data_IF_892358796776
#
_entry.id   IF_892358796776
#
_cell.length_a   1.000
_cell.length_b   1.000
_cell.length_c   1.000
_cell.angle_alpha   90.00
_cell.angle_beta   90.00
_cell.angle_gamma   90.00
#
_symmetry.space_group_name_H-M   'P 1'
#
loop_
_entity.id
_entity.type
_entity.pdbx_description
1 polymer ?
#
# COMPACT_ATOMS: atom_id res chain seq x y z
N UNK A 1 4.48 -17.88 3.30
CA UNK A 1 6.09 -17.96 3.77
C UNK A 1 6.38 -19.02 4.44
N UNK A 2 7.27 -19.62 4.23
CA UNK A 2 8.06 -20.22 5.17
C UNK A 2 9.22 -19.86 5.87
N UNK A 3 9.71 -20.99 6.58
CA UNK A 3 10.76 -21.13 7.55
C UNK A 3 12.03 -21.46 6.90
N UNK A 4 13.39 -21.21 6.95
CA UNK A 4 14.16 -21.51 5.56
C UNK A 4 15.69 -21.22 6.17
N UNK A 5 16.89 -22.02 6.64
CA UNK A 5 17.99 -22.21 6.87
C UNK A 5 19.14 -22.13 5.99
N UNK A 6 19.76 -21.45 5.59
CA UNK A 6 20.93 -21.22 4.25
C UNK A 6 22.17 -21.45 5.22
N UNK A 7 22.70 -23.10 5.12
CA UNK A 7 24.21 -23.03 6.19
C UNK A 7 25.41 -23.80 5.15
N UNK A 8 26.58 -22.94 5.13
CA UNK A 8 27.51 -23.41 4.66
C UNK A 8 28.40 -23.85 5.58
N UNK A 9 29.23 -24.98 5.55
CA UNK A 9 29.98 -26.12 6.83
C UNK A 9 31.14 -26.08 6.29
N UNK A 10 32.57 -25.47 5.87
CA UNK A 10 32.50 -24.13 7.10
C UNK A 10 31.94 -22.88 5.74
N UNK A 11 31.37 -21.99 6.21
CA UNK A 11 31.50 -20.57 6.06
C UNK A 11 32.74 -20.48 4.95
N UNK A 12 32.14 -19.83 3.65
CA UNK A 12 33.77 -19.57 2.89
C UNK A 12 33.51 -18.77 1.71
N UNK A 13 34.28 -17.97 1.16
CA UNK A 13 34.11 -17.09 0.08
C UNK A 13 33.05 -17.33 -1.04
N UNK A 14 33.61 -18.87 -1.38
CA UNK A 14 32.68 -19.98 -2.43
C UNK A 14 31.03 -19.82 -1.77
N UNK A 15 30.83 -20.11 -0.70
CA UNK A 15 29.55 -20.52 -0.35
C UNK A 15 29.51 -19.89 1.67
N UNK A 16 28.84 -18.26 1.60
CA UNK A 16 29.32 -17.37 2.53
C UNK A 16 27.98 -17.52 3.46
N UNK A 17 27.05 -18.30 2.77
CA UNK A 17 25.76 -18.42 4.00
C UNK A 17 25.56 -18.97 5.09
N UNK A 18 25.19 -18.17 6.24
CA UNK A 18 24.97 -18.65 7.34
C UNK A 18 23.54 -17.75 7.99
N UNK A 19 22.26 -18.40 7.27
CA UNK A 19 21.13 -17.36 7.88
C UNK A 19 20.11 -17.75 7.56
N UNK A 20 18.96 -17.50 8.62
CA UNK A 20 17.83 -18.28 9.23
C UNK A 20 16.92 -16.79 9.00
N UNK A 21 15.21 -17.64 8.45
CA UNK A 21 14.18 -16.58 8.62
C UNK A 21 13.13 -17.22 7.74
N UNK A 22 12.40 -16.01 7.19
CA UNK A 22 11.20 -16.79 6.21
C UNK A 22 11.75 -16.46 5.32
N UNK A 23 10.71 -16.68 4.02
CA UNK A 23 10.73 -16.57 2.34
C UNK A 23 9.72 -17.24 1.70
N UNK A 24 9.40 -16.73 0.75
CA UNK A 24 8.18 -17.66 0.06
C UNK A 24 8.84 -18.08 -1.44
N UNK A 25 7.68 -19.30 -1.89
CA UNK A 25 7.89 -19.38 -3.44
C UNK A 25 8.15 -18.26 -3.95
N UNK A 26 8.66 -17.42 -5.02
CA UNK A 26 9.84 -18.43 -5.81
C UNK A 26 11.36 -17.77 -5.00
N UNK A 27 11.49 -16.84 -3.84
CA UNK A 27 12.73 -16.65 -3.72
C UNK A 27 14.02 -17.57 -3.16
N UNK A 28 15.09 -17.12 -3.92
CA UNK A 28 15.69 -18.41 -3.68
C UNK A 28 16.51 -18.10 -2.18
N UNK A 29 15.95 -17.27 -1.36
CA UNK A 29 17.16 -17.32 0.10
C UNK A 29 16.05 -16.83 0.61
N UNK A 30 16.31 -16.26 2.41
CA UNK A 30 15.94 -15.69 3.24
C UNK A 30 15.52 -13.88 2.89
N UNK A 31 14.26 -13.79 3.13
CA UNK A 31 13.63 -12.57 2.73
C UNK A 31 13.44 -11.76 3.87
N UNK A 32 13.28 -12.54 4.91
CA UNK A 32 12.87 -11.73 6.61
C UNK A 32 13.88 -12.17 7.22
N UNK A 33 15.11 -11.83 7.72
CA UNK A 33 15.49 -12.96 8.80
C UNK A 33 16.86 -12.05 9.62
N UNK A 34 18.30 -12.98 10.15
CA UNK A 34 19.36 -12.60 10.05
C UNK A 34 20.45 -13.76 9.44
N UNK A 35 21.54 -12.94 9.40
CA UNK A 35 22.93 -13.83 9.43
C UNK A 35 23.81 -13.97 11.31
N UNK A 36 24.73 -13.91 11.07
CA UNK A 36 25.66 -13.78 12.15
C UNK A 36 25.67 -12.33 12.19
N UNK A 37 25.64 -11.43 12.07
CA UNK A 37 25.95 -9.93 11.78
C UNK A 37 24.91 -9.10 12.00
N UNK A 38 23.44 -9.80 10.73
CA UNK A 38 22.74 -8.68 10.66
C UNK A 38 21.55 -9.02 10.81
N UNK A 39 20.37 -8.57 11.21
CA UNK A 39 19.29 -8.79 11.11
C UNK A 39 18.01 -7.95 10.48
N UNK A 40 17.23 -8.22 9.62
CA UNK A 40 16.41 -7.04 8.72
C UNK A 40 15.00 -8.18 8.79
N UNK A 41 13.82 -6.49 8.42
CA UNK A 41 12.66 -6.97 8.40
C UNK A 41 12.20 -6.35 7.92
N UNK A 42 10.73 -6.53 6.97
CA UNK A 42 10.20 -5.12 6.14
C UNK A 42 8.39 -5.49 6.15
N UNK A 43 8.36 -4.10 6.11
CA UNK A 43 6.88 -4.06 5.27
C UNK A 43 6.51 -3.27 4.71
N UNK A 44 5.56 -3.06 3.94
CA UNK A 44 4.63 -2.53 2.62
C UNK A 44 5.00 -1.56 2.81
N UNK A 45 5.49 -0.51 2.11
CA UNK A 45 5.10 0.87 1.95
C UNK A 45 4.62 1.63 1.67
N UNK A 46 3.76 1.20 0.19
CA UNK A 46 2.50 1.32 -0.19
C UNK A 46 2.64 2.28 -1.12
N UNK A 47 4.17 2.31 -1.78
CA UNK A 47 4.19 3.48 -3.27
C UNK A 47 3.36 3.35 -4.02
N UNK A 48 3.23 4.40 -4.91
CA UNK A 48 2.86 4.05 -6.30
C UNK A 48 3.77 4.13 -7.74
N UNK A 49 4.00 2.80 -7.72
CA UNK A 49 5.17 2.62 -9.05
C UNK A 49 4.18 2.09 -10.08
N UNK A 50 2.84 2.24 -10.14
CA UNK A 50 2.25 1.99 -11.48
C UNK A 50 1.49 3.46 -12.42
N UNK A 51 1.25 3.43 -13.48
CA UNK A 51 0.45 4.01 -13.93
C UNK A 51 -0.63 3.56 -14.88
N UNK A 52 -1.50 4.26 -15.07
CA UNK A 52 -2.69 3.75 -16.45
C UNK A 52 -2.41 5.01 -17.88
N UNK A 53 -2.60 4.40 -19.11
CA UNK A 53 -2.20 5.38 -19.92
C UNK A 53 -3.18 5.15 -20.81
N UNK A 54 -4.58 5.56 -21.38
CA UNK A 54 -5.34 5.85 -22.23
C UNK A 54 -4.66 6.54 -23.48
N UNK A 55 -5.07 4.74 -24.31
CA UNK A 55 -4.86 5.09 -25.77
C UNK A 55 -5.67 5.29 -26.57
N UNK A 56 -5.13 5.93 -27.98
CA UNK A 56 -6.29 6.09 -28.86
C UNK A 56 -6.06 4.79 -29.66
N UNK A 57 -6.60 4.37 -29.84
CA UNK A 57 -6.72 2.75 -30.90
C UNK A 57 -7.03 3.58 -32.49
N UNK A 58 -6.61 2.87 -33.27
CA UNK A 58 -7.15 3.76 -35.29
C UNK A 58 -8.06 2.68 -35.58
N UNK A 59 -8.79 3.50 -35.62
CA UNK A 59 -10.04 3.09 -36.49
C UNK A 59 -10.07 2.21 -37.84
N UNK A 60 -8.85 2.33 -38.51
CA UNK A 60 -9.04 1.27 -39.48
C UNK A 60 -7.67 0.16 -39.54
N UNK A 61 -6.95 0.20 -38.10
CA UNK A 61 -6.49 -1.45 -37.98
C UNK A 61 -6.68 -1.04 -36.03
N UNK A 62 -6.77 -1.61 -35.75
CA UNK A 62 -6.79 -2.19 -34.16
C UNK A 62 -5.24 -2.65 -34.14
N UNK A 63 -4.64 -2.61 -34.43
CA UNK A 63 -2.61 -2.98 -34.25
C UNK A 63 -2.21 -2.14 -33.97
N UNK A 64 -2.39 -0.64 -33.90
CA UNK A 64 -1.95 0.91 -33.97
C UNK A 64 -2.44 1.48 -32.65
N UNK A 65 -1.88 2.52 -32.40
CA UNK A 65 -2.50 3.45 -31.40
C UNK A 65 -1.68 4.61 -32.12
N UNK A 66 -1.99 5.51 -31.34
CA UNK A 66 -1.80 7.09 -31.40
C UNK A 66 -0.59 7.36 -30.89
N UNK A 67 0.38 7.52 -31.26
CA UNK A 67 1.99 8.00 -30.58
C UNK A 67 2.28 9.01 -31.23
N UNK A 68 2.73 10.86 -30.70
CA UNK A 68 2.85 11.55 -30.58
C UNK A 68 2.39 12.28 -31.92
N UNK A 69 1.06 11.88 -32.46
CA UNK A 69 0.44 12.24 -33.90
C UNK A 69 0.61 11.67 -34.86
N UNK A 70 1.58 10.21 -34.72
CA UNK A 70 1.63 9.36 -35.83
C UNK A 70 0.26 7.37 -35.30
N UNK A 71 0.47 6.97 -36.36
CA UNK A 71 -0.25 5.26 -36.00
C UNK A 71 0.94 4.76 -35.76
N UNK A 72 1.27 4.10 -34.61
CA UNK A 72 1.99 3.11 -34.43
C UNK A 72 1.73 2.08 -34.63
N UNK A 73 2.41 1.08 -34.59
CA UNK A 73 2.11 -0.38 -34.49
C UNK A 73 2.65 -1.29 -32.93
N UNK A 74 1.59 -2.30 -32.58
CA UNK A 74 1.48 -2.25 -31.39
C UNK A 74 2.42 -3.89 -31.53
N UNK A 75 2.96 -4.47 -30.69
CA UNK A 75 3.44 -5.73 -30.63
C UNK A 75 1.82 -6.37 -30.02
N UNK A 76 2.50 -7.68 -30.81
CA UNK A 76 0.55 -8.39 -30.58
C UNK A 76 1.50 -10.03 -30.28
N UNK A 77 1.01 -10.79 -29.42
CA UNK A 77 1.20 -12.26 -28.87
C UNK A 77 -0.20 -12.89 -28.66
N UNK A 78 -0.04 -14.41 -29.13
CA UNK A 78 -0.84 -15.13 -28.69
C UNK A 78 -0.56 -15.86 -27.39
N UNK A 79 -1.52 -15.96 -26.79
CA UNK A 79 -1.23 -16.71 -25.56
C UNK A 79 -2.52 -17.74 -25.83
N UNK A 80 -2.34 -19.03 -25.42
CA UNK A 80 -3.25 -20.21 -24.95
C UNK A 80 -3.28 -20.47 -23.41
N UNK A 81 -4.78 -19.82 -23.10
CA UNK A 81 -5.37 -20.54 -22.07
C UNK A 81 -5.28 -21.92 -21.68
N UNK A 82 -5.13 -23.11 -21.21
CA UNK A 82 -5.47 -24.36 -21.36
C UNK A 82 -6.00 -24.57 -19.82
N UNK A 83 -7.33 -24.92 -19.72
CA UNK A 83 -8.16 -25.47 -18.72
C UNK A 83 -7.45 -27.07 -18.25
N UNK A 84 -7.76 -27.28 -17.20
CA UNK A 84 -7.85 -28.57 -16.71
C UNK A 84 -9.71 -29.56 -17.20
N UNK A 85 -9.44 -30.81 -16.80
CA UNK A 85 -10.58 -31.15 -17.69
C UNK A 85 -11.33 -31.68 -18.99
N UNK A 86 -10.13 -31.31 -19.57
CA UNK A 86 -10.27 -31.57 -21.32
C UNK A 86 -11.51 -30.08 -21.51
N UNK A 87 -11.48 -28.95 -21.19
CA UNK A 87 -12.38 -28.01 -21.63
C UNK A 87 -11.46 -27.21 -22.84
N UNK A 88 -12.22 -26.54 -23.13
CA UNK A 88 -11.72 -25.99 -24.78
C UNK A 88 -10.82 -25.17 -24.21
N UNK A 89 -9.80 -25.08 -25.07
CA UNK A 89 -8.68 -23.65 -24.40
C UNK A 89 -8.77 -22.38 -25.41
N UNK A 90 -8.81 -21.65 -24.66
CA UNK A 90 -8.81 -20.12 -24.78
C UNK A 90 -8.14 -19.74 -25.32
N UNK A 91 -7.91 -19.18 -26.95
CA UNK A 91 -6.86 -18.50 -26.89
C UNK A 91 -7.22 -16.44 -27.38
N UNK A 92 -6.09 -16.02 -26.28
CA UNK A 92 -6.15 -14.32 -26.49
C UNK A 92 -5.03 -13.59 -27.10
N UNK A 93 -5.45 -12.66 -27.48
CA UNK A 93 -4.40 -11.76 -28.01
C UNK A 93 -4.05 -10.73 -27.32
N UNK A 94 -2.48 -10.53 -26.71
CA UNK A 94 -2.28 -9.27 -25.53
C UNK A 94 -1.63 -8.56 -26.79
N UNK A 95 -2.11 -7.69 -26.48
CA UNK A 95 -1.49 -6.15 -27.30
C UNK A 95 -0.40 -5.42 -26.27
N UNK A 96 0.71 -5.03 -27.01
CA UNK A 96 1.85 -4.60 -25.78
C UNK A 96 1.98 -3.28 -26.44
N UNK A 97 2.29 -2.15 -26.07
CA UNK A 97 2.96 -0.65 -26.51
C UNK A 97 4.12 -0.78 -25.70
N UNK A 98 4.54 0.71 -25.98
CA UNK A 98 6.09 1.32 -25.59
C UNK A 98 5.59 1.29 -23.99
N UNK A 99 4.32 1.52 -23.66
CA UNK A 99 4.10 2.07 -22.59
C UNK A 99 3.98 0.92 -21.42
N UNK A 100 3.93 -0.23 -22.23
CA UNK A 100 3.44 -1.78 -21.61
C UNK A 100 2.08 -2.18 -22.17
N UNK A 101 1.63 -3.40 -21.04
CA UNK A 101 0.28 -4.29 -22.21
C UNK A 101 -0.48 -3.31 -21.60
N UNK A 102 -1.90 -3.69 -22.93
CA UNK A 102 -3.24 -3.56 -22.40
C UNK A 102 -3.89 -3.98 -21.67
N UNK A 103 -4.72 -3.45 -20.19
CA UNK A 103 -5.53 -4.40 -19.26
C UNK A 103 -6.30 -4.85 -19.92
N UNK A 104 -7.35 -4.16 -20.58
CA UNK A 104 -8.53 -3.97 -20.53
C UNK A 104 -8.37 -4.22 -22.03
N UNK A 105 -7.80 -5.16 -22.37
CA UNK A 105 -7.81 -5.79 -23.98
C UNK A 105 -8.72 -6.03 -24.66
N UNK A 106 -8.73 -7.51 -23.78
CA UNK A 106 -9.70 -8.47 -24.40
C UNK A 106 -11.51 -7.88 -23.87
N UNK A 107 -12.72 -7.95 -25.16
CA UNK A 107 -13.83 -7.50 -25.27
C UNK A 107 -14.23 -8.78 -25.14
N UNK A 108 -15.36 -9.13 -23.99
CA UNK A 108 -15.96 -10.50 -23.20
C UNK A 108 -17.15 -10.36 -23.31
N UNK A 109 -18.03 -11.15 -23.87
CA UNK A 109 -19.53 -11.26 -24.01
C UNK A 109 -20.11 -12.06 -22.62
N UNK A 110 -21.33 -11.87 -22.42
CA UNK A 110 -22.04 -12.00 -20.90
C UNK A 110 -22.21 -13.68 -20.69
N UNK A 111 -21.80 -14.36 -21.59
CA UNK A 111 -21.49 -15.84 -22.05
C UNK A 111 -19.96 -16.30 -21.37
N UNK A 112 -18.93 -15.30 -21.24
CA UNK A 112 -18.03 -15.31 -21.33
C UNK A 112 -16.83 -15.40 -22.17
N UNK A 113 -16.83 -15.07 -23.36
CA UNK A 113 -16.03 -16.00 -24.60
C UNK A 113 -16.10 -14.39 -24.88
N UNK A 114 -14.16 -14.49 -25.29
CA UNK A 114 -13.17 -13.66 -26.10
C UNK A 114 -13.64 -12.74 -27.34
N UNK A 115 -14.25 -12.38 -27.53
CA UNK A 115 -15.29 -11.65 -28.95
C UNK A 115 -14.35 -10.80 -29.53
N UNK A 116 -13.11 -10.52 -29.41
CA UNK A 116 -12.06 -9.40 -30.04
C UNK A 116 -11.61 -8.38 -28.94
N UNK A 117 -11.39 -7.41 -29.69
CA UNK A 117 -10.46 -6.10 -28.57
C UNK A 117 -11.50 -5.16 -28.17
N UNK A 118 -11.02 -4.20 -27.08
CA UNK A 118 -12.34 -3.97 -26.49
C UNK A 118 -10.99 -2.11 -27.19
N UNK A 119 -10.97 -1.66 -27.69
CA UNK A 119 -11.03 -0.42 -28.27
C UNK A 119 -11.33 0.95 -27.57
N UNK A 120 -12.50 0.82 -27.51
CA UNK A 120 -12.97 2.08 -26.84
C UNK A 120 -12.19 2.55 -25.25
N UNK A 121 -11.81 1.36 -24.48
CA UNK A 121 -11.24 1.75 -22.85
C UNK A 121 -10.45 1.43 -22.99
N UNK A 122 -9.26 1.66 -24.27
CA UNK A 122 -7.99 1.25 -24.24
C UNK A 122 -6.92 1.42 -23.29
N UNK A 123 -6.26 0.44 -22.23
CA UNK A 123 -5.90 1.61 -21.28
C UNK A 123 -4.17 0.75 -20.84
N UNK A 124 -3.27 1.27 -21.41
CA UNK A 124 -1.88 0.36 -21.02
C UNK A 124 -1.26 0.50 -20.01
N UNK A 125 -0.83 -0.68 -19.40
CA UNK A 125 -0.14 -0.48 -17.95
C UNK A 125 1.69 -0.43 -17.49
N UNK A 126 2.06 0.73 -16.91
CA UNK A 126 3.28 0.81 -17.51
C UNK A 126 3.55 0.75 -15.44
N UNK A 127 4.34 -0.16 -15.36
CA UNK A 127 4.74 -0.52 -13.74
C UNK A 127 6.10 -1.33 -13.72
N UNK A 128 7.00 -0.71 -12.79
CA UNK A 128 8.41 -0.69 -12.86
C UNK A 128 8.51 -2.13 -12.27
N UNK A 129 7.42 -3.32 -11.89
CA UNK A 129 7.69 -4.45 -11.43
C UNK A 129 8.16 -5.68 -13.15
N UNK A 130 7.63 -4.60 -14.13
CA UNK A 130 7.53 -5.68 -15.55
C UNK A 130 8.70 -4.86 -16.06
N UNK A 131 9.90 -4.13 -15.62
CA UNK A 131 10.60 -3.95 -15.80
C UNK A 131 11.63 -4.95 -15.35
N UNK A 132 12.70 -5.01 -16.14
CA UNK A 132 13.77 -6.13 -15.90
C UNK A 132 14.63 -5.64 -14.97
N UNK A 133 15.09 -6.49 -13.48
CA UNK A 133 15.78 -6.24 -12.24
C UNK A 133 16.48 -7.46 -12.12
N UNK A 134 17.06 -6.60 -10.74
CA UNK A 134 18.38 -7.15 -10.16
C UNK A 134 17.58 -7.78 -8.86
N UNK A 135 16.23 -8.00 -8.66
CA UNK A 135 16.04 -8.59 -6.98
C UNK A 135 16.49 -9.48 -6.46
N UNK A 136 16.73 -10.49 -7.82
CA UNK A 136 17.40 -11.84 -7.35
C UNK A 136 18.93 -11.74 -6.49
N UNK A 137 19.74 -10.80 -7.15
CA UNK A 137 21.20 -10.68 -7.26
C UNK A 137 21.36 -9.71 -5.73
N UNK A 138 20.42 -8.93 -5.66
CA UNK A 138 19.46 -8.12 -4.21
C UNK A 138 19.53 -9.20 -2.83
N UNK A 139 18.75 -9.98 -3.38
CA UNK A 139 18.31 -11.11 -2.45
C UNK A 139 19.70 -11.89 -1.92
N UNK A 140 20.61 -12.59 -2.56
CA UNK A 140 21.88 -12.97 -2.21
C UNK A 140 23.23 -12.52 -1.91
N UNK A 141 22.98 -10.72 -2.31
CA UNK A 141 23.67 -10.08 -1.57
C UNK A 141 23.41 -9.61 0.19
N UNK A 142 21.78 -9.16 0.47
CA UNK A 142 21.52 -9.09 1.75
C UNK A 142 21.66 -10.19 2.45
N UNK A 143 21.71 -11.36 2.19
CA UNK A 143 21.86 -12.47 2.82
C UNK A 143 23.47 -12.83 2.84
N UNK A 144 24.34 -12.26 2.42
CA UNK A 144 26.11 -11.87 3.35
C UNK A 144 26.55 -10.39 3.27
N UNK A 145 25.22 -9.41 3.39
CA UNK A 145 25.65 -8.55 4.15
C UNK A 145 26.23 -8.29 5.36
N UNK A 146 27.16 -7.82 6.06
CA UNK A 146 27.95 -7.99 7.14
C UNK A 146 27.82 -6.40 8.10
N UNK A 147 27.67 -5.96 7.11
CA UNK A 147 27.21 -4.43 7.76
C UNK A 147 26.26 -3.41 7.14
N UNK A 148 25.75 -2.17 7.64
CA UNK A 148 25.54 -1.20 7.29
C UNK A 148 25.28 -0.95 5.51
N UNK A 149 26.61 -0.47 5.32
CA UNK A 149 26.59 -0.66 4.00
C UNK A 149 26.53 -1.23 3.08
N UNK A 150 26.88 -2.49 3.51
CA UNK A 150 26.67 -3.70 2.72
C UNK A 150 25.33 -4.41 2.67
N UNK A 151 24.68 -3.78 3.41
CA UNK A 151 23.49 -4.11 3.63
C UNK A 151 22.45 -2.79 2.40
N UNK A 152 23.01 -1.64 2.63
CA UNK A 152 22.43 -0.85 1.19
C UNK A 152 22.63 -1.18 0.12
N UNK A 153 24.28 -1.43 -0.39
CA UNK A 153 24.46 -1.93 -1.16
C UNK A 153 23.80 -3.04 -2.37
N UNK A 154 23.49 -3.71 -1.59
CA UNK A 154 22.23 -4.85 -1.34
C UNK A 154 21.22 -4.86 -1.89
N UNK A 155 20.38 -3.55 -1.06
CA UNK A 155 19.18 -3.02 -1.61
C UNK A 155 19.39 -2.17 -2.72
N UNK A 156 20.19 -1.87 -2.93
CA UNK A 156 20.55 -0.72 -4.71
C UNK A 156 19.98 -1.68 -5.38
N UNK A 157 19.98 -2.61 -5.30
CA UNK A 157 19.76 -3.87 -6.20
C UNK A 157 18.25 -4.35 -6.22
N UNK A 158 17.84 -3.58 -5.17
CA UNK A 158 16.05 -4.33 -4.85
C UNK A 158 15.37 -3.19 -5.56
N UNK A 159 15.14 -3.62 -7.30
CA UNK A 159 14.18 -2.90 -7.67
C UNK A 159 12.24 -2.61 -7.88
N UNK A 160 12.27 -3.35 -7.38
CA UNK A 160 10.84 -3.79 -6.70
C UNK A 160 10.68 -4.95 -6.18
N UNK A 161 9.61 -5.71 -5.57
CA UNK A 161 8.21 -4.10 -4.83
C UNK A 161 9.25 -3.47 -3.54
N UNK A 162 8.73 -2.06 -3.99
CA UNK A 162 9.57 -1.38 -2.64
C UNK A 162 8.85 -1.50 -1.33
N UNK A 163 9.99 -1.74 -0.37
CA UNK A 163 9.81 -2.19 0.84
C UNK A 163 10.29 -1.41 2.20
N UNK A 164 9.95 -0.85 3.23
CA UNK A 164 10.49 -0.97 4.51
C UNK A 164 11.42 -1.85 5.06
N UNK A 165 12.66 -1.59 4.46
CA UNK A 165 13.35 -2.02 5.21
C UNK A 165 14.23 -1.71 6.55
N UNK A 166 13.57 -1.96 7.82
CA UNK A 166 14.30 -2.35 9.27
C UNK A 166 15.98 -3.15 9.09
N UNK A 167 16.52 -2.48 9.69
CA UNK A 167 18.08 -3.16 10.18
C UNK A 167 18.40 -3.00 11.35
N UNK A 168 19.37 -4.11 12.03
CA UNK A 168 19.82 -4.25 13.48
C UNK A 168 21.32 -4.98 13.14
N UNK A 169 22.15 -4.53 13.98
CA UNK A 169 23.39 -5.42 13.98
C UNK A 169 24.00 -5.69 15.29
N UNK A 170 24.96 -6.95 14.98
CA UNK A 170 25.77 -6.90 16.13
C UNK A 170 26.54 -5.72 17.01
N UNK A 171 26.87 -5.08 16.36
CA UNK A 171 27.68 -3.49 17.22
C UNK A 171 26.45 -2.82 17.91
N UNK A 172 24.80 -2.91 17.65
CA UNK A 172 24.46 -2.04 18.22
C UNK A 172 23.37 -0.72 17.24
N UNK A 173 23.66 -1.03 15.99
CA UNK A 173 23.17 -0.23 15.29
C UNK A 173 22.02 -0.63 14.47
N UNK A 174 21.16 0.42 14.37
CA UNK A 174 19.94 0.14 14.02
C UNK A 174 19.15 0.91 12.77
N UNK A 175 19.17 0.85 11.54
CA UNK A 175 19.17 1.35 10.23
C UNK A 175 17.47 1.19 9.52
N UNK A 176 17.16 1.93 8.74
CA UNK A 176 15.99 1.84 7.88
C UNK A 176 16.30 2.18 6.42
N UNK A 177 15.95 1.61 5.59
CA UNK A 177 16.03 1.61 3.95
C UNK A 177 14.78 1.32 3.38
N UNK A 178 14.21 2.21 2.95
CA UNK A 178 13.01 1.94 1.46
C UNK A 178 13.69 1.73 0.15
N UNK A 179 14.33 0.96 -0.49
CA UNK A 179 14.49 0.47 -1.71
C UNK A 179 13.56 0.42 -3.00
N UNK A 180 13.91 0.76 -4.31
CA UNK A 180 12.57 0.49 -5.07
C UNK A 180 13.34 1.27 -6.52
N UNK A 181 12.29 0.85 -7.38
CA UNK A 181 12.17 2.24 -8.89
C UNK A 181 11.02 2.87 -8.60
N UNK A 182 11.35 3.90 -8.27
CA UNK A 182 10.14 5.29 -8.20
C UNK A 182 10.02 5.98 -9.00
N UNK A 183 9.22 6.05 -10.08
CA UNK A 183 9.13 7.32 -11.28
C UNK A 183 9.11 8.36 -10.80
N UNK A 184 10.10 9.09 -11.71
CA UNK A 184 9.47 10.68 -11.93
C UNK A 184 9.03 11.08 -12.88
N UNK A 185 7.46 11.42 -12.24
CA UNK A 185 6.45 11.74 -13.29
C UNK A 185 6.41 13.21 -13.90
N UNK A 186 6.12 13.43 -14.95
CA UNK A 186 5.77 14.87 -15.53
C UNK A 186 4.92 16.08 -14.66
N UNK A 187 4.73 17.11 -15.10
CA UNK A 187 4.21 18.01 -14.22
C UNK A 187 2.72 17.72 -14.59
N UNK A 188 2.25 17.40 -13.49
CA UNK A 188 0.63 17.63 -13.25
C UNK A 188 -0.19 15.93 -13.46
N UNK A 189 1.02 15.03 -13.73
CA UNK A 189 0.99 13.92 -13.53
C UNK A 189 0.95 13.14 -11.93
N UNK A 190 -0.36 12.68 -11.36
CA UNK A 190 -0.50 12.56 -10.39
C UNK A 190 -0.01 10.93 -9.71
N UNK A 191 -0.31 10.29 -10.76
CA UNK A 191 -0.71 9.20 -10.35
C UNK A 191 -1.81 8.45 -10.13
N UNK A 192 -2.44 9.52 -9.68
CA UNK A 192 -4.09 8.76 -9.16
C UNK A 192 -5.00 8.59 -10.19
N UNK A 193 -4.97 8.83 -11.25
CA UNK A 193 -6.06 8.89 -12.46
C UNK A 193 -5.09 8.03 -13.66
N UNK A 194 -5.61 7.30 -14.36
CA UNK A 194 -5.32 7.42 -15.91
C UNK A 194 -5.11 8.52 -16.66
N UNK A 195 -4.09 8.57 -17.43
CA UNK A 195 -3.55 9.95 -17.81
C UNK A 195 -3.09 9.85 -19.67
N UNK A 196 -3.33 10.44 -20.14
CA UNK A 196 -3.20 10.94 -22.34
C UNK A 196 -1.96 10.06 -22.47
N UNK A 197 -2.19 8.66 -22.90
CA UNK A 197 -0.73 8.00 -23.53
C UNK A 197 -0.62 8.09 -24.88
N UNK A 198 -1.41 9.13 -25.98
CA UNK A 198 -1.35 9.46 -27.12
C UNK A 198 0.04 10.27 -27.63
N UNK A 199 0.64 10.93 -26.50
CA UNK A 199 1.83 12.13 -26.71
C UNK A 199 2.83 11.74 -25.18
N UNK A 200 4.26 11.97 -25.58
CA UNK A 200 5.03 11.86 -24.33
C UNK A 200 5.16 12.69 -23.46
N UNK A 201 3.98 13.73 -22.79
CA UNK A 201 3.77 14.59 -22.08
C UNK A 201 3.87 14.08 -20.69
N UNK A 202 3.29 12.98 -20.84
CA UNK A 202 2.66 12.29 -19.39
C UNK A 202 3.67 11.16 -19.14
N UNK A 203 5.02 10.74 -19.99
CA UNK A 203 5.68 9.50 -19.81
C UNK A 203 6.56 9.73 -18.21
N UNK A 204 6.80 8.91 -17.83
CA UNK A 204 7.87 8.73 -17.04
C UNK A 204 9.35 9.74 -17.32
N UNK A 205 9.47 10.34 -16.64
CA UNK A 205 10.80 11.10 -16.58
C UNK A 205 12.17 10.31 -16.31
N UNK A 206 12.05 9.27 -15.44
CA UNK A 206 12.54 7.86 -14.87
C UNK A 206 12.75 7.83 -13.95
N UNK A 207 13.93 7.46 -13.04
CA UNK A 207 13.63 7.09 -11.67
C UNK A 207 14.33 7.73 -10.85
N UNK A 208 13.70 7.81 -8.73
CA UNK A 208 14.25 8.45 -8.23
C UNK A 208 15.99 7.62 -8.25
N UNK A 209 17.17 8.74 -7.97
CA UNK A 209 18.74 8.25 -8.06
C UNK A 209 18.46 7.66 -6.07
N UNK A 210 19.05 6.38 -6.30
CA UNK A 210 18.69 5.33 -4.82
C UNK A 210 19.05 5.91 -3.53
N UNK A 211 19.94 6.83 -3.83
CA UNK A 211 20.71 7.51 -2.48
C UNK A 211 19.59 8.92 -1.97
N UNK A 212 18.48 9.20 -2.85
CA UNK A 212 17.87 9.88 -2.27
C UNK A 212 16.43 9.28 -2.03
N UNK A 213 16.40 8.32 -1.81
CA UNK A 213 15.49 7.60 -1.08
C UNK A 213 16.09 7.21 0.15
N UNK A 214 14.15 7.12 1.26
CA UNK A 214 14.37 7.28 2.25
C UNK A 214 15.35 6.31 3.21
N UNK A 215 16.69 7.10 4.11
CA UNK A 215 16.99 6.35 5.19
C UNK A 215 17.47 6.61 6.00
N UNK A 216 17.70 5.80 6.82
CA UNK A 216 18.74 6.75 8.55
C UNK A 216 18.87 5.77 9.13
N UNK A 217 20.36 5.90 9.31
CA UNK A 217 21.22 5.03 10.61
C UNK A 217 21.18 5.46 11.86
N UNK A 218 20.88 4.79 12.96
CA UNK A 218 21.11 5.58 14.39
C UNK A 218 19.98 6.81 14.27
N UNK A 219 19.10 6.57 14.30
CA UNK A 219 18.59 8.10 14.69
C UNK A 219 18.12 8.46 16.04
N UNK A 220 18.73 9.54 16.48
CA UNK A 220 18.61 10.12 17.81
C UNK A 220 17.50 9.60 18.79
N UNK A 221 16.34 9.36 18.31
CA UNK A 221 14.87 8.91 19.00
C UNK A 221 15.07 7.40 19.52
N UNK A 222 16.65 6.80 18.76
CA UNK A 222 16.54 5.12 19.18
C UNK A 222 15.53 4.18 19.27
N UNK A 223 14.59 4.41 17.89
CA UNK A 223 14.21 3.27 17.29
C UNK A 223 13.71 3.86 15.78
N UNK A 224 12.81 2.48 15.60
CA UNK A 224 12.48 3.06 14.39
C UNK A 224 11.39 1.29 14.22
N UNK A 225 9.90 2.26 13.89
CA UNK A 225 9.10 2.02 13.35
C UNK A 225 8.27 1.69 12.33
N UNK A 226 7.88 0.85 11.81
CA UNK A 226 7.21 1.08 10.49
C UNK A 226 5.88 0.40 10.53
N UNK A 227 4.90 0.49 9.96
CA UNK A 227 3.30 -0.14 9.99
C UNK A 227 3.05 0.40 8.64
N UNK A 228 3.28 0.30 7.52
CA UNK A 228 2.56 1.20 6.30
C UNK A 228 2.62 2.44 6.16
N UNK A 229 2.77 3.09 7.55
CA UNK A 229 2.11 4.83 7.75
C UNK A 229 2.55 5.84 6.38
N UNK A 230 2.25 7.11 6.18
CA UNK A 230 3.12 7.73 5.59
C UNK A 230 4.86 7.59 5.87
N UNK A 231 5.33 7.81 5.04
CA UNK A 231 6.99 7.59 5.57
C UNK A 231 7.88 8.90 5.73
N UNK A 232 7.45 9.72 5.11
CA UNK A 232 8.13 11.33 4.68
C UNK A 232 7.06 12.03 4.70
N UNK A 233 7.59 13.66 5.36
CA UNK A 233 6.93 14.57 5.62
C UNK A 233 6.63 15.28 4.30
N UNK A 234 6.14 15.91 4.28
CA UNK A 234 5.47 16.66 2.55
C UNK A 234 7.19 17.23 1.75
N UNK A 235 7.21 18.46 3.01
CA UNK A 235 9.02 19.01 2.95
C UNK A 235 9.90 17.42 2.23
N UNK A 236 9.64 16.40 2.55
CA UNK A 236 10.71 15.45 1.73
C UNK A 236 10.61 16.14 0.27
N UNK A 237 9.14 15.84 -0.44
CA UNK A 237 9.14 16.04 -2.18
C UNK A 237 9.67 17.27 -2.48
N UNK A 238 9.75 18.43 -1.22
CA UNK A 238 10.23 20.17 -1.49
C UNK A 238 11.41 20.04 -2.05
N UNK A 239 12.26 19.00 -1.28
CA UNK A 239 13.47 18.65 -1.10
C UNK A 239 14.25 18.21 -2.51
N UNK A 240 13.53 17.04 -2.83
CA UNK A 240 13.68 16.30 -4.00
C UNK A 240 13.42 16.89 -5.22
N UNK A 241 12.57 18.02 -4.90
CA UNK A 241 12.07 18.77 -6.12
C UNK A 241 13.71 20.04 -6.42
N UNK A 242 14.13 20.42 -5.59
CA UNK A 242 15.05 21.89 -4.89
C UNK A 242 16.13 20.55 -5.84
N UNK A 243 16.59 19.41 -5.28
CA UNK A 243 17.94 18.75 -5.10
C UNK A 243 18.00 17.72 -6.69
N UNK A 244 16.75 17.40 -7.19
CA UNK A 244 16.46 16.90 -8.47
C UNK A 244 16.31 17.92 -10.01
N UNK A 245 15.77 18.93 -9.49
CA UNK A 245 15.13 19.48 -10.50
C UNK A 245 15.70 19.89 -11.77
N UNK A 246 17.30 20.06 -11.64
CA UNK A 246 17.89 20.33 -13.01
C UNK A 246 18.15 19.00 -13.96
N UNK A 247 17.67 17.41 -13.36
CA UNK A 247 17.76 16.32 -13.90
C UNK A 247 16.13 16.10 -14.32
N UNK A 248 15.62 16.36 -13.49
CA UNK A 248 13.79 15.71 -13.93
C UNK A 248 12.99 16.91 -14.41
N UNK A 249 13.42 18.33 -14.07
CA UNK A 249 12.43 19.71 -14.08
C UNK A 249 11.77 19.69 -12.62
N UNK A 250 12.26 21.55 -12.32
CA UNK A 250 11.59 21.99 -10.98
C UNK A 250 10.02 21.33 -10.66
N UNK A 251 9.10 21.43 -12.23
CA UNK A 251 7.52 21.29 -11.28
C UNK A 251 7.41 19.63 -11.81
N UNK A 252 8.24 18.93 -12.27
CA UNK A 252 8.23 17.08 -12.30
C UNK A 252 7.37 16.80 -10.59
N UNK A 253 6.79 16.01 -10.57
CA UNK A 253 6.19 15.39 -9.85
C UNK A 253 6.64 13.89 -8.91
N UNK A 254 7.43 15.02 -7.60
CA UNK A 254 8.36 13.93 -7.18
C UNK A 254 7.79 12.76 -6.15
N UNK A 255 6.13 12.80 -5.69
CA UNK A 255 5.68 12.37 -4.83
C UNK A 255 5.52 10.75 -4.60
N UNK A 256 5.86 9.83 -3.35
CA UNK A 256 5.52 8.51 -4.05
C UNK A 256 3.98 7.86 -3.76
N UNK A 257 3.31 8.02 -3.50
CA UNK A 257 2.11 7.90 -3.46
C UNK A 257 1.25 8.76 -2.65
N UNK A 258 -0.18 8.80 -2.91
CA UNK A 258 -1.29 9.14 -1.97
C UNK A 258 -1.94 8.50 -1.07
N UNK A 259 -1.62 7.08 -0.89
CA UNK A 259 -2.12 5.73 -0.09
C UNK A 259 -1.24 5.39 0.64
N UNK A 260 -1.87 5.55 1.57
CA UNK A 260 -0.83 4.56 3.01
C UNK A 260 -1.69 4.22 4.33
N UNK A 261 -1.56 3.02 4.91
CA UNK A 261 -1.83 3.08 6.02
C UNK A 261 -2.27 4.26 7.19
N UNK A 262 -3.49 4.58 7.70
CA UNK A 262 -3.39 5.78 8.55
C UNK A 262 -2.58 6.29 10.00
N UNK A 263 -2.13 5.31 10.08
CA UNK A 263 -0.94 5.38 11.40
C UNK A 263 -1.03 4.45 12.72
N UNK A 264 -2.48 4.27 13.16
CA UNK A 264 -3.04 3.60 14.34
C UNK A 264 -1.62 2.82 14.61
N UNK A 265 -1.78 1.93 14.09
CA UNK A 265 -0.60 0.70 14.42
C UNK A 265 0.89 1.21 14.64
N UNK A 266 1.05 1.87 13.75
CA UNK A 266 2.41 2.77 14.12
C UNK A 266 2.53 3.87 15.21
N UNK A 267 1.73 4.45 15.41
CA UNK A 267 1.46 4.93 16.95
C UNK A 267 0.94 3.56 17.93
N UNK A 268 0.38 3.10 17.69
CA UNK A 268 0.85 2.06 18.98
C UNK A 268 1.55 1.08 19.11
N UNK A 269 2.30 0.99 18.77
CA UNK A 269 3.66 0.64 18.30
C UNK A 269 4.74 1.52 18.70
N UNK A 270 4.73 2.70 18.57
CA UNK A 270 5.35 3.73 19.39
C UNK A 270 5.23 4.15 20.33
N UNK A 271 3.84 3.90 20.79
CA UNK A 271 3.23 4.16 22.27
C UNK A 271 4.27 3.11 23.22
N UNK A 272 3.68 1.79 23.26
CA UNK A 272 4.60 0.75 23.69
C UNK A 272 6.13 0.72 23.85
N UNK A 273 6.54 1.23 22.16
CA UNK A 273 8.07 1.15 22.59
C UNK A 273 8.78 2.24 23.23
N UNK A 274 7.67 3.39 23.39
CA UNK A 274 8.33 4.45 24.81
C UNK A 274 7.68 4.64 26.05
N UNK A 275 6.88 3.61 26.21
CA UNK A 275 6.30 2.81 27.68
C UNK A 275 7.44 2.47 28.48
N UNK A 276 8.65 1.83 28.28
CA UNK A 276 9.82 1.52 28.66
C UNK A 276 11.17 1.63 28.03
N UNK A 277 11.98 1.99 29.25
CA UNK A 277 13.47 2.63 28.62
C UNK A 277 14.38 1.31 27.87
N UNK A 278 14.00 0.21 27.69
CA UNK A 278 14.04 -1.16 27.66
C UNK A 278 13.16 -1.90 27.01
N UNK A 279 13.64 -3.02 25.88
CA UNK A 279 12.58 -3.79 25.24
C UNK A 279 13.55 -5.38 25.83
N UNK A 280 12.49 -6.48 25.84
CA UNK A 280 12.93 -7.84 26.10
C UNK A 280 11.31 -8.88 25.30
N UNK A 281 11.82 -10.17 24.91
CA UNK A 281 11.09 -11.06 24.09
C UNK A 281 9.49 -10.68 24.75
N UNK A 282 9.72 -10.65 26.03
CA UNK A 282 8.21 -10.78 26.46
C UNK A 282 7.34 -9.15 26.38
N UNK A 283 8.11 -7.92 26.50
CA UNK A 283 7.63 -6.98 26.04
C UNK A 283 7.32 -6.77 24.69
N UNK A 284 8.13 -7.70 23.39
CA UNK A 284 7.86 -7.49 21.69
C UNK A 284 6.88 -8.53 21.50
N UNK A 285 6.42 -9.52 22.34
CA UNK A 285 5.41 -9.94 22.54
C UNK A 285 4.47 -9.72 22.48
N UNK A 286 4.01 -8.72 23.72
CA UNK A 286 3.38 -8.02 24.18
C UNK A 286 2.78 -6.88 23.03
N UNK A 287 4.07 -6.32 22.66
CA UNK A 287 3.67 -5.19 21.17
C UNK A 287 2.87 -5.73 19.84
N UNK A 288 3.35 -7.22 19.42
CA UNK A 288 2.64 -8.15 18.63
C UNK A 288 1.47 -8.56 18.63
N UNK A 289 0.90 -8.56 20.24
CA UNK A 289 -0.26 -9.26 20.67
C UNK A 289 -1.15 -8.08 20.77
N UNK A 290 -0.90 -6.72 21.00
CA UNK A 290 -1.59 -5.85 21.22
C UNK A 290 -2.63 -5.38 20.09
N UNK A 291 -4.10 -5.59 20.71
CA UNK A 291 -4.88 -5.36 19.58
C UNK A 291 -6.03 -4.03 19.79
N UNK A 292 -5.36 -3.14 20.23
CA UNK A 292 -6.10 -1.86 20.51
C UNK A 292 -6.59 -1.13 19.38
N UNK A 293 -7.57 -1.10 19.28
CA UNK A 293 -8.54 0.06 18.68
C UNK A 293 -8.83 1.53 18.58
N UNK A 294 -7.64 2.29 18.04
CA UNK A 294 -7.54 3.34 18.94
C UNK A 294 -8.37 4.27 17.85
N UNK A 295 -9.09 3.87 16.73
CA UNK A 295 -10.35 4.46 16.10
C UNK A 295 -11.45 4.56 17.25
N UNK A 296 -11.71 3.62 17.36
CA UNK A 296 -12.30 3.89 18.69
C UNK A 296 -12.52 4.83 19.69
N UNK A 297 -11.41 4.73 20.19
CA UNK A 297 -10.97 5.68 21.53
C UNK A 297 -11.14 7.05 21.36
N UNK A 298 -11.17 7.60 19.38
CA UNK A 298 -10.66 8.97 19.13
C UNK A 298 -12.45 9.23 18.83
N UNK A 299 -13.25 8.31 18.71
CA UNK A 299 -14.46 8.61 17.98
C UNK A 299 -15.67 8.51 19.55
N UNK A 300 -15.07 7.83 20.39
CA UNK A 300 -15.68 7.40 21.75
C UNK A 300 -16.22 9.02 22.03
N UNK A 301 -15.97 9.88 22.14
CA UNK A 301 -16.36 11.38 22.98
C UNK A 301 -17.75 11.64 22.22
N UNK A 302 -17.38 11.77 21.05
CA UNK A 302 -18.78 11.88 19.93
C UNK A 302 -19.62 11.20 20.27
N UNK A 303 -19.85 9.87 20.51
CA UNK A 303 -20.69 8.98 20.42
C UNK A 303 -21.56 8.93 21.56
N UNK A 304 -20.65 9.37 22.93
CA UNK A 304 -20.72 9.57 24.12
C UNK A 304 -22.34 10.70 24.29
N UNK A 305 -21.58 11.78 23.69
CA UNK A 305 -22.73 13.20 23.48
C UNK A 305 -23.95 12.94 23.12
N UNK A 306 -24.06 11.70 22.47
CA UNK A 306 -25.20 11.53 21.26
C UNK A 306 -26.75 11.03 22.10
N UNK A 307 -27.51 11.78 22.31
CA UNK A 307 -29.01 11.42 23.25
C UNK A 307 -29.92 10.07 22.56
N UNK A 308 -30.09 9.71 23.48
CA UNK A 308 -31.21 8.96 22.54
C UNK A 308 -32.57 9.32 23.50
N UNK A 309 -33.44 8.65 22.58
CA UNK A 309 -34.82 8.79 23.08
C UNK A 309 -35.46 7.49 24.27
N UNK A 310 -34.66 6.33 23.70
CA UNK A 310 -34.60 4.81 24.24
C UNK A 310 -34.06 5.31 25.07
N UNK A 311 -34.10 4.70 26.72
CA UNK A 311 -32.95 4.02 27.59
C UNK A 311 -32.35 3.05 27.38
N UNK A 312 -32.80 1.86 26.76
CA UNK A 312 -32.15 0.66 26.23
C UNK A 312 -30.92 1.11 25.68
N UNK A 313 -31.03 2.27 24.31
CA UNK A 313 -29.94 2.48 23.18
C UNK A 313 -29.01 3.35 24.28
N UNK A 314 -29.49 4.16 25.54
CA UNK A 314 -28.26 5.15 26.33
C UNK A 314 -27.41 4.16 27.25
N UNK A 315 -28.61 2.74 27.87
CA UNK A 315 -27.87 1.74 28.39
C UNK A 315 -26.46 1.04 27.68
N UNK A 316 -27.16 0.97 26.16
CA UNK A 316 -26.40 0.17 25.18
C UNK A 316 -24.71 0.70 24.97
N UNK A 317 -24.84 2.10 24.44
CA UNK A 317 -23.97 3.17 24.29
C UNK A 317 -22.67 2.93 25.66
N UNK A 318 -23.53 3.17 26.60
CA UNK A 318 -22.69 3.73 27.97
C UNK A 318 -21.87 2.10 27.69
N UNK A 319 -22.77 1.20 27.86
CA UNK A 319 -22.41 0.16 28.33
C UNK A 319 -21.05 -0.63 27.29
N UNK A 320 -21.47 -0.45 25.95
CA UNK A 320 -20.00 -0.21 25.27
C UNK A 320 -18.98 0.49 25.05
N UNK A 321 -19.58 2.43 25.44
CA UNK A 321 -18.51 2.89 25.49
C UNK A 321 -17.39 2.76 27.23
N UNK A 322 -17.60 1.55 28.01
CA UNK A 322 -16.74 1.48 29.18
C UNK A 322 -15.73 0.11 28.71
N UNK A 323 -15.61 -0.01 27.60
CA UNK A 323 -14.70 -0.92 27.40
C UNK A 323 -13.51 -0.06 27.17
N UNK A 324 -12.46 -0.95 27.22
CA UNK A 324 -10.74 -0.35 27.21
C UNK A 324 -9.97 -0.25 25.60
N UNK A 325 -11.16 0.00 24.81
CA UNK A 325 -10.27 -0.15 23.56
C UNK A 325 -9.88 -1.41 22.82
N UNK A 326 -9.31 -2.52 23.54
CA UNK A 326 -8.93 -3.54 23.39
C UNK A 326 -10.05 -4.87 22.77
N UNK A 327 -9.43 -5.15 21.25
CA UNK A 327 -10.19 -6.33 20.44
C UNK A 327 -10.29 -7.81 20.95
N UNK A 328 -10.11 -7.93 21.90
CA UNK A 328 -10.02 -9.20 22.72
C UNK A 328 -10.94 -10.03 22.27
N UNK A 329 -10.81 -11.28 22.22
CA UNK A 329 -11.82 -12.48 21.86
C UNK A 329 -13.03 -12.65 22.91
N UNK A 330 -13.06 -12.67 23.56
CA UNK A 330 -13.94 -12.42 24.60
C UNK A 330 -14.47 -11.13 25.34
N UNK A 331 -14.59 -10.36 24.15
CA UNK A 331 -14.77 -8.97 24.67
C UNK A 331 -16.47 -8.49 23.79
N UNK A 332 -17.42 -8.88 24.78
CA UNK A 332 -18.76 -8.32 23.56
C UNK A 332 -18.61 -7.13 23.58
N UNK A 333 -17.96 -5.83 24.37
CA UNK A 333 -18.24 -4.42 23.76
C UNK A 333 -17.71 -4.43 22.37
N UNK A 334 -16.54 -5.15 22.45
CA UNK A 334 -15.97 -4.75 21.09
C UNK A 334 -16.86 -5.15 19.71
N UNK A 335 -17.33 -6.22 20.21
CA UNK A 335 -18.82 -7.00 19.17
C UNK A 335 -19.28 -6.00 19.01
N UNK A 336 -20.08 -5.42 19.87
CA UNK A 336 -21.12 -4.07 19.79
C UNK A 336 -20.06 -3.37 19.21
N UNK A 337 -19.46 -2.52 19.09
CA UNK A 337 -18.73 -1.76 18.60
C UNK A 337 -18.35 -1.87 17.11
N UNK A 338 -17.87 -2.96 16.85
CA UNK A 338 -17.96 -3.49 15.54
C UNK A 338 -18.54 -3.90 14.53
N UNK A 339 -20.01 -3.90 14.95
CA UNK A 339 -21.64 -4.16 14.68
C UNK A 339 -21.73 -2.30 14.34
N UNK A 340 -21.66 -1.18 15.25
CA UNK A 340 -22.35 -0.54 15.24
C UNK A 340 -21.12 0.43 14.16
N UNK A 341 -20.07 0.12 14.15
CA UNK A 341 -19.05 0.87 13.27
C UNK A 341 -19.21 0.53 12.25
N UNK A 342 -20.13 -0.96 11.64
CA UNK A 342 -20.41 -1.49 10.41
C UNK A 342 -21.65 -0.66 9.95
N UNK A 343 -22.77 -0.62 10.80
CA UNK A 343 -23.79 0.32 10.20
C UNK A 343 -23.30 1.72 10.34
N UNK A 344 -22.74 2.35 10.96
CA UNK A 344 -22.06 4.18 10.69
C UNK A 344 -21.59 4.21 9.31
N UNK A 345 -21.26 3.23 9.30
CA UNK A 345 -20.18 3.16 7.40
C UNK A 345 -20.96 3.30 6.64
N UNK A 346 -22.33 2.12 6.42
CA UNK A 346 -23.34 1.80 5.98
C UNK A 346 -24.47 3.19 5.83
N UNK A 347 -24.44 4.23 7.01
CA UNK A 347 -25.48 5.08 7.03
C UNK A 347 -24.68 6.25 6.79
N UNK A 348 -23.61 6.21 6.91
CA UNK A 348 -22.46 7.59 6.55
C UNK A 348 -22.06 8.00 5.05
N UNK A 349 -22.23 6.52 4.18
CA UNK A 349 -21.43 6.72 3.12
C UNK A 349 -22.20 6.12 1.57
N UNK A 350 -23.09 5.23 2.46
CA UNK A 350 -23.44 4.62 0.83
C UNK A 350 -24.92 5.23 -0.03
N UNK A 351 -25.34 5.98 0.90
CA UNK A 351 -26.52 7.27 0.14
C UNK A 351 -25.80 8.14 -1.28
N UNK A 352 -24.36 7.88 -1.15
CA UNK A 352 -23.72 8.74 -1.99
C UNK A 352 -22.63 7.70 -3.03
N UNK A 353 -22.44 6.54 -2.52
CA UNK A 353 -21.22 6.30 -2.77
C UNK A 353 -21.40 4.48 -3.05
N UNK A 354 -22.96 4.37 -2.93
CA UNK A 354 -23.27 2.90 -3.15
C UNK A 354 -22.75 1.76 -2.84
N UNK A 355 -22.57 0.61 -3.14
CA UNK A 355 -21.95 -0.62 -3.09
C UNK A 355 -20.16 -0.11 -2.61
N UNK A 356 -19.59 0.42 -3.20
CA UNK A 356 -18.06 1.45 -3.40
C UNK A 356 -17.62 1.65 -2.05
N UNK A 357 -18.21 1.95 -0.93
CA UNK A 357 -18.15 2.05 0.07
C UNK A 357 -18.26 1.00 1.18
N UNK A 358 -17.42 0.71 2.26
CA UNK A 358 -17.69 -0.78 3.01
C UNK A 358 -16.61 -0.18 4.41
N UNK A 359 -17.45 -0.76 5.38
CA UNK A 359 -16.77 -0.42 6.67
C UNK A 359 -15.48 -1.15 6.76
N UNK A 360 -14.56 -0.18 6.15
CA UNK A 360 -12.76 -0.90 6.39
C UNK A 360 -11.99 0.24 7.08
N UNK A 361 -10.93 -0.23 6.98
CA UNK A 361 -9.58 1.10 7.53
C UNK A 361 -9.16 2.25 6.79
N UNK A 362 -10.18 1.96 5.71
CA UNK A 362 -9.81 3.75 4.30
C UNK A 362 -11.01 4.93 5.11
N UNK A 363 -12.15 3.98 5.44
CA UNK A 363 -13.59 4.72 6.38
C UNK A 363 -12.91 5.66 7.24
N UNK A 364 -12.27 4.95 8.50
CA UNK A 364 -12.32 4.89 9.73
C UNK A 364 -11.46 6.49 10.36
N UNK A 365 -10.11 6.96 9.05
CA UNK A 365 -9.82 8.48 8.70
C UNK A 365 -10.88 9.30 8.47
N UNK A 366 -11.44 8.89 7.80
CA UNK A 366 -12.13 9.91 6.89
C UNK A 366 -13.57 9.73 7.98
N UNK A 367 -14.05 8.99 8.66
CA UNK A 367 -15.12 9.24 9.48
C UNK A 367 -14.66 9.55 11.09
N UNK A 368 -13.42 9.62 11.26
CA UNK A 368 -12.66 9.93 12.00
C UNK A 368 -12.84 11.73 12.04
N UNK A 369 -12.10 12.37 10.79
CA UNK A 369 -12.34 13.81 10.32
C UNK A 369 -13.86 14.39 10.23
N UNK A 370 -14.75 13.55 9.93
CA UNK A 370 -16.26 14.28 9.93
C UNK A 370 -17.11 13.85 11.47
N UNK A 371 -16.69 13.69 12.41
CA UNK A 371 -17.02 13.36 13.73
C UNK A 371 -16.59 14.97 14.44
N UNK A 372 -16.08 15.40 13.98
CA UNK A 372 -15.75 17.11 14.57
C UNK A 372 -16.46 17.84 13.67
N UNK A 373 -17.52 17.92 12.80
CA UNK A 373 -18.01 18.28 11.77
C UNK A 373 -19.43 17.79 11.77
N UNK A 374 -20.64 18.24 12.85
CA UNK A 374 -21.66 17.32 12.71
C UNK A 374 -22.95 17.87 11.60
N UNK A 375 -22.83 19.12 10.90
CA UNK A 375 -23.89 19.57 10.01
C UNK A 375 -22.77 18.91 8.90
N UNK A 376 -21.74 17.94 8.50
CA UNK A 376 -21.20 17.98 7.02
C UNK A 376 -22.16 17.12 6.49
N UNK A 377 -21.96 17.80 5.21
CA UNK A 377 -22.96 17.09 3.74
C UNK A 377 -22.96 15.50 3.71
N UNK A 378 -21.72 14.88 4.67
CA UNK A 378 -21.73 13.17 4.32
C UNK A 378 -22.85 12.60 5.29
N UNK A 379 -22.72 14.01 6.58
CA UNK A 379 -23.88 12.84 6.99
C UNK A 379 -25.58 13.26 7.11
N UNK A 380 -25.93 14.11 5.48
CA UNK A 380 -27.09 14.10 5.24
C UNK A 380 -27.50 13.09 4.00
N UNK A 381 -28.17 11.83 4.52
CA UNK A 381 -28.92 11.19 3.67
C UNK A 381 -29.75 11.49 2.49
N UNK A 382 -28.93 11.11 1.04
CA UNK A 382 -29.67 12.39 0.00
C UNK A 382 -31.10 11.80 -0.30
N UNK A 383 -31.30 10.52 0.23
CA UNK A 383 -32.85 9.92 -0.09
C UNK A 383 -33.79 10.16 1.02
N UNK A 384 -33.33 10.97 2.06
CA UNK A 384 -34.52 11.34 2.66
C UNK A 384 -35.32 13.23 2.43
N UNK A 385 -36.19 13.26 2.85
CA UNK A 385 -36.34 15.11 2.96
C UNK A 385 -35.87 15.60 4.12
N UNK A 386 -35.46 15.04 5.07
CA UNK A 386 -35.69 15.47 6.35
C UNK A 386 -33.30 15.84 5.83
N UNK A 387 -32.70 16.61 6.54
CA UNK A 387 -31.21 17.21 6.52
C UNK A 387 -30.77 16.06 7.89
N UNK A 388 -29.97 15.43 7.37
CA UNK A 388 -29.80 14.64 9.29
C UNK A 388 -28.19 15.58 9.63
N UNK A 389 -27.76 15.03 10.48
CA UNK A 389 -26.62 15.46 11.27
C UNK A 389 -25.60 13.95 11.49
N UNK A 390 -24.28 14.42 12.22
CA UNK A 390 -23.71 13.36 12.59
C UNK A 390 -24.42 12.66 13.60
N UNK A 391 -25.25 13.29 14.70
CA UNK A 391 -26.04 12.77 15.63
C UNK A 391 -26.84 11.72 15.28
N UNK A 392 -27.86 12.06 14.20
CA UNK A 392 -29.57 11.74 13.85
C UNK A 392 -28.53 9.94 13.09
N UNK A 393 -27.55 10.27 12.27
CA UNK A 393 -26.60 9.23 12.05
C UNK A 393 -26.02 8.27 13.19
N UNK A 394 -25.73 8.39 13.63
CA UNK A 394 -25.43 7.63 14.88
C UNK A 394 -26.13 7.27 15.87
N UNK A 395 -27.31 7.72 16.20
CA UNK A 395 -28.03 7.22 17.02
C UNK A 395 -29.29 5.73 15.45
N UNK A 396 -28.92 6.34 14.28
CA UNK A 396 -29.67 5.31 12.51
C UNK A 396 -28.64 3.80 13.49
N UNK A 397 -27.13 4.26 13.70
CA UNK A 397 -27.02 3.03 13.20
C UNK A 397 -26.60 2.25 15.10
N UNK A 398 -27.52 2.71 15.63
CA UNK A 398 -28.14 1.84 16.79
C UNK A 398 -29.24 1.16 16.79
N UNK A 399 -29.74 1.04 16.20
CA UNK A 399 -31.25 0.96 15.96
C UNK A 399 -31.94 0.09 14.96
#
# INVERSE_FOLDING_TARGET
>A
WYEVGLHCQPVTVECPFNVVGLTFSPAPTVVLGHNDNIGWGVTNVGWDTQDLYMLEINPDDPLQYRWNGEWRDMTVREEEIRFGDSEETVTIQVRETHLGPIITDNDVDDDGNVSGFNNDEAMALHWTSYETGTIVSSLFALNQASNWDEFRDALRMWDAPSQNFVYADVEGNIGYQTPGRIPVRAAGHTGMLPVDGTTDENEWLGYLPFDYLPSVLNPDRNYIATANQALVPMDYYDQLAQELGDQFGEDANYVFGYRWAQGYRAERIVEMLQASDSHDFDTYQAIHGDNKLIFAEEIAPYVADVTFEDDTLTEARDWMLNWDYQMHMNSPQAALFAQFYVALADDLYNDQLGDVANANNRQMWATTLLMADPENVWWDDINTPETETRDDIIQRAFG
#
